data_IF_504012078295
#
_entry.id   IF_504012078295
#
_cell.length_a   1.000
_cell.length_b   1.000
_cell.length_c   1.000
_cell.angle_alpha   90.00
_cell.angle_beta   90.00
_cell.angle_gamma   90.00
#
_symmetry.space_group_name_H-M   'P 1'
#
loop_
_entity.id
_entity.type
_entity.pdbx_description
1 polymer ?
#
# COMPACT_ATOMS: atom_id res chain seq x y z
N UNK A 1 3.30 -11.65 3.81
CA UNK A 1 2.87 -10.74 3.13
C UNK A 1 2.71 -9.28 3.94
N UNK A 2 3.88 -8.44 3.39
CA UNK A 2 3.61 -6.64 3.76
C UNK A 2 2.81 -6.38 3.10
N UNK A 3 1.83 -5.37 3.98
CA UNK A 3 1.21 -4.46 3.26
C UNK A 3 1.70 -2.84 3.69
N UNK A 4 1.41 -2.14 2.87
CA UNK A 4 1.89 -0.43 3.49
C UNK A 4 2.09 0.07 2.14
N UNK A 5 2.04 1.17 2.12
CA UNK A 5 1.99 2.47 0.94
C UNK A 5 2.93 4.00 1.84
N UNK A 6 3.62 4.63 0.67
CA UNK A 6 4.15 6.00 1.31
C UNK A 6 4.21 6.82 0.39
N UNK A 7 4.76 7.81 0.75
CA UNK A 7 4.89 9.15 -0.17
C UNK A 7 6.45 9.51 0.16
N UNK A 8 7.50 9.28 -0.80
CA UNK A 8 8.69 9.48 -0.71
C UNK A 8 9.13 10.90 -1.77
N UNK A 9 10.02 12.04 -0.87
CA UNK A 9 10.57 13.26 -1.96
C UNK A 9 11.67 12.99 -1.93
N UNK A 10 12.20 12.61 -3.49
CA UNK A 10 13.71 12.63 -4.40
C UNK A 10 14.07 13.82 -4.73
N UNK A 11 15.14 14.53 -4.42
CA UNK A 11 16.15 15.96 -4.65
C UNK A 11 16.49 15.53 -5.61
N UNK A 12 16.54 15.64 -6.76
CA UNK A 12 17.61 15.71 -8.22
C UNK A 12 17.43 16.99 -8.58
N UNK A 13 19.22 17.47 -8.96
CA UNK A 13 19.46 18.63 -9.63
C UNK A 13 18.57 20.41 -8.91
N UNK A 14 18.31 20.04 -7.68
CA UNK A 14 18.07 21.34 -7.20
C UNK A 14 16.20 20.91 -7.22
N UNK A 15 15.52 20.52 -8.28
CA UNK A 15 14.39 19.89 -8.33
C UNK A 15 13.86 18.43 -7.38
N UNK A 16 12.41 19.29 -6.68
CA UNK A 16 11.90 17.84 -5.99
C UNK A 16 10.56 16.95 -6.65
N UNK A 17 10.66 15.29 -6.42
CA UNK A 17 9.81 15.02 -7.19
C UNK A 17 9.27 13.91 -6.05
N UNK A 18 7.95 13.79 -5.98
CA UNK A 18 6.69 12.84 -5.51
C UNK A 18 7.34 11.29 -5.86
N UNK A 19 7.61 10.59 -5.32
CA UNK A 19 7.30 9.33 -5.42
C UNK A 19 6.57 8.36 -4.58
N UNK A 20 5.47 7.59 -4.87
CA UNK A 20 4.52 6.48 -4.25
C UNK A 20 5.41 5.09 -4.34
N UNK A 21 5.54 4.94 -3.11
CA UNK A 21 5.76 3.78 -2.86
C UNK A 21 4.97 2.85 -2.51
N UNK A 22 4.43 1.42 -2.65
CA UNK A 22 3.41 0.73 -1.98
C UNK A 22 3.97 -0.93 -2.52
N UNK A 23 3.80 -1.70 -1.41
CA UNK A 23 3.71 -3.15 -1.78
C UNK A 23 2.59 -3.69 -2.53
N UNK A 24 3.01 -4.43 -3.86
CA UNK A 24 1.79 -5.19 -4.47
C UNK A 24 2.14 -6.38 -4.09
N UNK A 25 0.93 -7.69 -4.20
CA UNK A 25 1.24 -9.01 -4.22
C UNK A 25 1.52 -9.26 -6.03
N UNK A 26 2.34 -10.07 -6.08
CA UNK A 26 3.28 -10.62 -7.07
C UNK A 26 3.81 -11.94 -6.88
N UNK A 27 2.80 -13.01 -7.57
CA UNK A 27 3.13 -14.85 -7.26
C UNK A 27 3.51 -15.27 -5.76
N UNK A 28 2.25 -14.80 -5.02
CA UNK A 28 2.34 -14.98 -3.61
C UNK A 28 3.53 -13.92 -2.59
N UNK A 29 4.28 -13.41 -3.26
CA UNK A 29 5.52 -12.53 -2.77
C UNK A 29 4.91 -11.25 -2.32
N UNK A 30 5.50 -10.17 -1.83
CA UNK A 30 5.02 -8.76 -1.52
C UNK A 30 6.28 -8.10 -2.46
N UNK A 31 6.00 -7.60 -3.11
CA UNK A 31 6.77 -6.88 -4.11
C UNK A 31 7.16 -5.37 -3.62
N UNK A 32 7.60 -4.73 -3.76
CA UNK A 32 8.12 -3.20 -3.51
C UNK A 32 7.84 -2.28 -4.57
N UNK A 33 7.33 -2.07 -5.05
CA UNK A 33 6.91 -0.64 -6.47
C UNK A 33 7.25 0.89 -5.70
N UNK A 34 8.09 1.41 -6.58
CA UNK A 34 8.19 3.05 -6.49
C UNK A 34 7.80 3.75 -7.63
N UNK A 35 6.73 4.17 -7.63
CA UNK A 35 6.48 4.98 -9.03
C UNK A 35 6.52 6.15 -8.88
N UNK A 36 7.23 7.01 -9.96
CA UNK A 36 7.14 8.71 -10.01
C UNK A 36 5.89 9.42 -10.36
N UNK A 37 5.47 10.36 -9.60
CA UNK A 37 4.58 11.21 -9.46
C UNK A 37 4.48 12.52 -10.37
N UNK A 38 5.52 12.77 -9.33
CA UNK A 38 5.63 14.85 -10.11
C UNK A 38 6.53 15.60 -9.29
N UNK A 39 6.65 16.83 -9.82
CA UNK A 39 7.58 17.53 -9.01
C UNK A 39 5.71 18.02 -7.70
N UNK A 40 7.19 18.00 -6.61
CA UNK A 40 6.66 18.41 -5.58
C UNK A 40 5.78 19.89 -5.65
N UNK A 41 5.97 20.71 -6.30
CA UNK A 41 5.11 22.03 -6.38
C UNK A 41 4.04 21.56 -7.09
N UNK A 42 3.75 20.93 -7.82
CA UNK A 42 2.45 20.28 -8.40
C UNK A 42 1.20 19.95 -8.02
N UNK A 43 0.72 20.91 -8.32
CA UNK A 43 -1.02 20.48 -7.03
C UNK A 43 -1.35 19.30 -8.15
N UNK A 44 -1.26 19.03 -8.85
CA UNK A 44 -1.65 18.01 -10.11
C UNK A 44 -1.16 16.79 -9.77
N UNK A 45 0.18 16.77 -9.34
CA UNK A 45 1.08 15.84 -8.46
C UNK A 45 0.63 15.78 -7.54
N UNK A 46 0.66 16.52 -6.42
CA UNK A 46 -0.55 16.50 -4.97
C UNK A 46 -1.54 15.61 -4.68
N UNK A 47 -2.47 16.17 -6.21
CA UNK A 47 -3.69 15.38 -6.09
C UNK A 47 -3.68 13.56 -6.78
N UNK A 48 -2.54 13.40 -7.63
CA UNK A 48 -2.41 12.34 -7.91
C UNK A 48 -1.80 11.28 -6.58
N UNK A 49 -0.50 11.92 -6.21
CA UNK A 49 -0.28 10.93 -4.91
C UNK A 49 -1.47 10.98 -4.10
N UNK A 50 -2.37 11.86 -3.59
CA UNK A 50 -3.74 11.34 -2.65
C UNK A 50 -4.56 10.10 -3.07
N UNK A 51 -4.84 10.51 -4.45
CA UNK A 51 -5.60 9.51 -5.01
C UNK A 51 -5.14 7.92 -5.18
N UNK A 52 -3.59 8.09 -5.36
CA UNK A 52 -2.86 6.63 -5.29
C UNK A 52 -3.08 6.10 -3.86
N UNK A 53 -2.71 6.75 -2.88
CA UNK A 53 -2.68 6.37 -1.56
C UNK A 53 -4.07 6.26 -1.04
N UNK A 54 -5.33 6.64 -1.68
CA UNK A 54 -6.52 6.44 -1.25
C UNK A 54 -7.24 4.91 -1.85
N UNK A 55 -6.30 4.93 -3.37
CA UNK A 55 -6.67 3.48 -3.79
C UNK A 55 -6.08 2.65 -3.29
N UNK A 56 -4.98 2.33 -2.75
CA UNK A 56 -4.26 1.57 -2.21
C UNK A 56 -4.91 1.49 -0.68
N UNK A 57 -5.41 2.33 0.21
CA UNK A 57 -6.20 2.00 1.33
C UNK A 57 -6.79 0.90 1.00
N UNK A 58 -7.71 1.64 0.00
CA UNK A 58 -8.94 0.68 0.05
C UNK A 58 -8.54 -1.23 -0.43
N UNK A 59 -7.67 -1.27 -1.21
CA UNK A 59 -7.14 -2.64 -1.31
C UNK A 59 -6.73 -3.33 -0.20
N UNK A 60 -5.93 -2.54 0.50
CA UNK A 60 -4.95 -2.99 1.83
C UNK A 60 -6.37 -3.04 2.85
N UNK A 61 -7.39 -2.66 3.07
CA UNK A 61 -8.72 -2.81 4.07
C UNK A 61 -8.91 -4.46 3.45
N UNK A 62 -9.22 -4.58 2.22
CA UNK A 62 -9.70 -5.90 1.81
C UNK A 62 -8.88 -6.60 2.10
N UNK A 63 -7.39 -6.98 2.27
CA UNK A 63 -6.74 -8.11 2.23
C UNK A 63 -6.27 -8.02 4.38
N UNK A 64 -6.37 -6.89 4.64
CA UNK A 64 -6.98 -7.14 6.33
C UNK A 64 -8.24 -7.77 6.77
N UNK A 65 -9.40 -7.69 5.85
CA UNK A 65 -10.53 -8.01 6.33
C UNK A 65 -10.26 -9.41 5.68
N UNK A 66 -9.34 -10.10 4.60
CA UNK A 66 -9.72 -11.58 4.44
C UNK A 66 -8.67 -12.14 5.21
N UNK A 67 -7.41 -11.70 5.71
CA UNK A 67 -6.52 -12.05 6.62
C UNK A 67 -6.97 -12.36 8.00
N UNK A 68 -8.11 -10.96 8.80
CA UNK A 68 -8.99 -11.69 10.10
C UNK A 68 -9.91 -12.27 9.85
N UNK A 69 -10.31 -12.40 8.90
CA UNK A 69 -11.59 -13.92 8.31
C UNK A 69 -10.92 -15.28 8.53
N UNK A 70 -10.07 -15.50 7.90
CA UNK A 70 -8.75 -16.36 8.31
C UNK A 70 -8.68 -16.58 9.45
N UNK A 71 -8.00 -16.12 10.12
CA UNK A 71 -7.42 -15.96 11.86
C UNK A 71 -8.84 -16.55 12.45
N UNK A 72 -9.80 -15.63 12.42
CA UNK A 72 -11.15 -15.93 13.01
C UNK A 72 -11.44 -17.43 12.95
N UNK A 73 -11.71 -18.08 11.71
CA UNK A 73 -12.07 -19.56 11.34
C UNK A 73 -10.92 -20.47 12.16
N UNK A 74 -10.06 -20.19 12.30
CA UNK A 74 -8.76 -21.17 13.00
C UNK A 74 -9.13 -21.10 14.03
N UNK A 75 -8.97 -19.88 14.78
CA UNK A 75 -9.16 -19.86 16.17
C UNK A 75 -10.67 -20.47 16.55
N UNK A 76 -12.03 -20.48 16.21
CA UNK A 76 -13.03 -21.00 15.69
C UNK A 76 -12.96 -22.64 16.07
N UNK A 77 -12.49 -23.12 14.89
CA UNK A 77 -11.85 -24.36 14.84
C UNK A 77 -11.34 -24.99 15.77
N UNK A 78 -10.28 -24.32 16.29
CA UNK A 78 -9.23 -24.64 17.65
C UNK A 78 -10.02 -24.75 18.74
N UNK A 79 -11.17 -24.20 19.26
CA UNK A 79 -11.95 -23.67 20.37
C UNK A 79 -13.50 -24.72 19.93
N UNK A 80 -13.89 -25.01 18.91
CA UNK A 80 -15.14 -26.31 18.71
C UNK A 80 -13.95 -27.76 18.79
N UNK A 81 -12.36 -27.70 19.16
CA UNK A 81 -12.30 -29.48 19.36
C UNK A 81 -12.26 -29.75 20.90
N UNK A 82 -12.72 -28.95 21.60
CA UNK A 82 -12.84 -29.23 22.77
C UNK A 82 -14.05 -29.52 23.52
#
# INVERSE_FOLDING_TARGET
MEIGCGARIRDFDGRRYWYFWHYEREAGRSVRHEDYVGRVESERSRAELLRRMLAYHRRAEGEFARRRAVIERMVAAACTSA
#
